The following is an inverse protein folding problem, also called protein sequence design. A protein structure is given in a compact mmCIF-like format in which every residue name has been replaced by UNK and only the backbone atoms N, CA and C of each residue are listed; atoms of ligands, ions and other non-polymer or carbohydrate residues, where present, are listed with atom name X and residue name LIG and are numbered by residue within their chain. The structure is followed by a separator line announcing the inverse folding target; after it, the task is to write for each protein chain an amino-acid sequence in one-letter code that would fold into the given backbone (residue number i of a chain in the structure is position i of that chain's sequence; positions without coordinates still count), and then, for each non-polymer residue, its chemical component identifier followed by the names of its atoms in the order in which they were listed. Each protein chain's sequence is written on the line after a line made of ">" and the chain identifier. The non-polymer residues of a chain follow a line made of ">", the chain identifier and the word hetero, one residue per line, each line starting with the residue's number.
data_IF_318287375443
#
_entry.id   IF_318287375443
#
_cell.length_a   1.000
_cell.length_b   1.000
_cell.length_c   1.000
_cell.angle_alpha   90.00
_cell.angle_beta   90.00
_cell.angle_gamma   90.00
#
_symmetry.space_group_name_H-M   'P 1'
#
loop_
_entity.id
_entity.type
_entity.pdbx_description
1 polymer ?
#
# COMPACT_ATOMS: atom_id res chain seq x y z
N UNK A 1 -35.41 45.94 -1.86
CA UNK A 1 -34.22 45.30 -1.70
C UNK A 1 -33.21 46.18 -1.50
N UNK A 2 -31.96 46.49 -1.39
CA UNK A 2 -31.20 47.66 -0.95
C UNK A 2 -29.87 47.23 -1.66
N UNK A 3 -29.37 47.32 -2.50
CA UNK A 3 -28.55 47.34 -3.55
C UNK A 3 -26.70 47.21 -3.21
N UNK A 4 -26.48 48.40 -1.83
CA UNK A 4 -25.25 48.57 -1.42
C UNK A 4 -25.23 47.25 -0.28
N UNK A 5 -26.48 46.45 0.26
CA UNK A 5 -26.73 45.27 1.40
C UNK A 5 -26.34 44.29 0.55
N UNK A 6 -26.61 43.99 -0.46
CA UNK A 6 -26.44 42.92 -1.33
C UNK A 6 -25.37 43.01 -1.70
N UNK A 7 -24.80 44.07 -2.58
CA UNK A 7 -22.82 44.32 -2.81
C UNK A 7 -22.07 43.77 -1.77
N UNK A 8 -22.52 44.13 -0.18
CA UNK A 8 -21.44 44.06 0.57
C UNK A 8 -21.50 42.59 1.20
N UNK A 9 -22.56 42.25 1.14
CA UNK A 9 -23.00 40.31 1.36
C UNK A 9 -22.09 39.42 0.16
N UNK A 10 -22.57 39.69 -1.27
CA UNK A 10 -21.91 39.26 -1.72
C UNK A 10 -20.47 39.41 -1.69
N UNK A 11 -19.93 40.49 -1.58
CA UNK A 11 -18.69 40.37 -1.11
C UNK A 11 -17.64 39.78 -0.12
N UNK A 12 -18.67 39.54 0.93
CA UNK A 12 -18.10 38.83 2.34
C UNK A 12 -18.35 37.09 1.83
N UNK A 13 -19.16 37.11 1.43
CA UNK A 13 -19.38 35.58 1.11
C UNK A 13 -18.01 34.91 -0.35
N UNK A 14 -18.22 35.99 -1.16
CA UNK A 14 -16.78 35.34 -2.28
C UNK A 14 -15.55 35.65 -0.98
N UNK A 15 -14.89 36.26 -0.13
CA UNK A 15 -13.91 36.41 0.37
C UNK A 15 -13.94 34.63 1.47
N UNK A 16 -15.20 34.27 1.99
CA UNK A 16 -15.29 33.12 2.65
C UNK A 16 -14.71 31.58 1.61
N UNK A 17 -15.36 32.07 0.50
CA UNK A 17 -15.36 30.34 -0.54
C UNK A 17 -12.98 30.49 -0.74
N UNK A 18 -12.69 31.56 -0.99
CA UNK A 18 -11.25 31.26 -1.07
C UNK A 18 -10.28 30.63 0.24
N UNK A 19 -11.03 30.51 1.15
CA UNK A 19 -10.55 30.11 2.27
C UNK A 19 -11.21 29.31 2.47
N UNK A 20 -11.75 28.09 1.49
CA UNK A 20 -12.16 26.62 1.89
C UNK A 20 -10.93 26.16 1.00
N UNK A 21 -10.68 24.98 1.88
CA UNK A 21 -9.29 24.23 1.27
C UNK A 21 -10.55 23.66 -0.15
N UNK A 22 -8.95 23.87 -1.09
CA UNK A 22 -9.23 23.61 -2.19
C UNK A 22 -9.23 21.86 -2.31
N UNK A 23 -10.70 21.03 -1.70
CA UNK A 23 -10.59 19.78 -2.65
C UNK A 23 -10.54 19.97 -4.17
N UNK A 24 -9.11 19.51 -4.42
CA UNK A 24 -8.66 19.50 -5.96
C UNK A 24 -9.40 19.86 -7.01
N UNK A 25 -9.02 20.86 -7.82
CA UNK A 25 -9.90 20.92 -9.21
C UNK A 25 -9.12 19.78 -9.79
N UNK A 26 -9.81 19.43 -11.00
CA UNK A 26 -9.55 17.71 -11.73
C UNK A 26 -8.11 18.44 -13.09
N UNK A 27 -7.83 17.52 -12.73
CA UNK A 27 -6.22 17.73 -13.78
C UNK A 27 -4.99 17.93 -13.57
N UNK A 28 -4.99 17.79 -12.23
CA UNK A 28 -3.77 17.91 -11.63
C UNK A 28 -3.33 16.72 -10.29
N UNK A 29 -3.98 15.48 -10.77
CA UNK A 29 -3.77 14.07 -9.94
C UNK A 29 -2.20 13.65 -10.17
N UNK A 30 -1.35 14.37 -10.36
CA UNK A 30 0.35 13.66 -10.96
C UNK A 30 0.73 15.54 -11.14
N UNK A 31 0.85 16.25 -10.64
CA UNK A 31 1.58 17.45 -10.30
C UNK A 31 2.65 17.14 -9.49
N UNK A 32 4.30 17.53 -10.12
CA UNK A 32 5.24 16.75 -9.33
C UNK A 32 5.22 18.18 -8.17
N UNK A 33 5.04 17.67 -7.29
CA UNK A 33 4.94 18.21 -6.34
C UNK A 33 5.87 18.03 -4.92
N UNK A 34 7.11 18.12 -5.17
CA UNK A 34 8.29 17.43 -4.09
C UNK A 34 9.34 17.59 -4.93
N UNK A 35 10.38 18.03 -4.15
CA UNK A 35 11.81 17.46 -4.55
C UNK A 35 12.31 16.25 -4.26
N UNK A 36 12.32 15.66 -5.21
CA UNK A 36 12.91 13.84 -5.22
C UNK A 36 13.90 13.71 -3.68
N UNK A 37 13.22 13.15 -3.06
CA UNK A 37 13.54 12.23 -1.76
C UNK A 37 14.32 10.91 -1.52
N UNK A 38 13.71 10.44 -2.61
CA UNK A 38 14.28 9.36 -2.50
C UNK A 38 14.75 8.33 -4.12
N UNK A 39 15.94 7.96 -4.23
CA UNK A 39 16.37 7.44 -5.56
C UNK A 39 15.57 6.39 -6.20
N UNK A 40 15.25 5.72 -5.34
CA UNK A 40 14.67 4.04 -5.67
C UNK A 40 13.51 4.37 -4.22
N UNK A 41 12.29 3.00 -4.77
CA UNK A 41 11.03 2.80 -3.64
C UNK A 41 11.18 1.71 -3.80
N UNK A 42 11.23 0.59 -2.94
CA UNK A 42 10.94 -0.74 -2.44
C UNK A 42 9.70 -1.43 -1.91
N UNK A 43 9.09 -1.53 -2.68
CA UNK A 43 7.36 -2.07 -1.76
C UNK A 43 7.72 -3.34 -1.82
N UNK A 44 7.86 -3.94 -0.43
CA UNK A 44 7.35 -5.09 0.04
C UNK A 44 6.06 -5.87 0.32
N UNK A 45 5.53 -6.88 -0.24
CA UNK A 45 4.22 -7.22 -0.06
C UNK A 45 4.77 -8.79 0.79
N UNK A 46 3.88 -9.15 1.91
CA UNK A 46 3.80 -10.21 2.31
C UNK A 46 2.20 -11.00 2.63
N UNK A 47 2.59 -12.00 1.90
CA UNK A 47 1.13 -12.98 1.39
C UNK A 47 0.90 -13.75 2.64
N UNK A 48 -0.21 -13.48 3.48
CA UNK A 48 -0.93 -13.96 4.90
C UNK A 48 0.19 -14.75 5.64
N UNK A 49 -0.19 -16.02 6.01
CA UNK A 49 0.31 -16.78 7.25
C UNK A 49 0.13 -16.26 8.73
N UNK A 50 -0.12 -14.90 8.86
CA UNK A 50 -0.48 -14.36 10.26
C UNK A 50 -1.74 -13.06 9.93
N UNK A 51 -2.70 -13.18 10.72
CA UNK A 51 -3.71 -12.58 10.93
C UNK A 51 -3.43 -11.23 11.86
N UNK A 52 -4.16 -9.88 11.86
CA UNK A 52 -4.00 -8.34 12.62
C UNK A 52 -3.89 -9.08 14.01
N UNK A 53 -5.00 -9.62 14.60
CA UNK A 53 -4.86 -9.91 16.13
C UNK A 53 -3.65 -10.97 16.36
N UNK A 54 -3.71 -11.37 15.63
CA UNK A 54 -1.37 -12.59 16.02
C UNK A 54 -0.41 -11.99 15.46
N UNK A 55 -0.55 -10.76 14.84
CA UNK A 55 0.38 -10.08 14.49
C UNK A 55 0.54 -8.90 15.76
N UNK A 56 -0.53 -7.90 14.91
CA UNK A 56 -0.15 -6.15 15.63
C UNK A 56 -0.81 -6.13 17.46
N UNK A 57 -1.77 -7.52 17.57
CA UNK A 57 -1.93 -7.49 18.57
C UNK A 57 -1.22 -8.67 19.74
N UNK A 58 -0.12 -9.37 19.02
CA UNK A 58 0.70 -10.22 19.28
C UNK A 58 0.09 -11.14 20.26
N UNK A 59 -1.07 -11.52 19.75
CA UNK A 59 -1.89 -12.92 20.40
C UNK A 59 -1.70 -14.05 19.34
N UNK A 60 -0.59 -14.23 18.69
CA UNK A 60 -0.07 -15.55 17.68
C UNK A 60 -0.51 -16.72 18.55
N UNK A 61 0.35 -16.70 19.55
CA UNK A 61 0.66 -18.32 20.49
C UNK A 61 -1.06 -18.85 21.32
N UNK A 62 -1.13 -17.05 21.93
CA UNK A 62 -2.67 -17.09 22.05
C UNK A 62 -3.80 -17.64 21.73
N UNK A 63 -3.91 -17.68 20.50
CA UNK A 63 -4.66 -18.04 19.03
C UNK A 63 -4.64 -18.93 18.49
N UNK A 64 -3.00 -19.73 19.18
CA UNK A 64 -2.81 -21.46 18.85
C UNK A 64 -3.03 -22.31 19.93
N UNK A 65 -3.96 -21.45 21.03
CA UNK A 65 -4.49 -21.91 22.54
C UNK A 65 -3.02 -22.16 23.57
N UNK A 66 -2.16 -21.17 23.41
CA UNK A 66 -0.96 -20.92 24.48
C UNK A 66 -0.89 -19.69 25.28
N UNK A 67 -1.60 -19.83 26.32
CA UNK A 67 -2.30 -18.63 26.57
C UNK A 67 -0.40 -17.17 27.17
N UNK A 68 0.14 -17.12 25.99
CA UNK A 68 1.57 -16.73 26.47
C UNK A 68 1.32 -15.54 25.38
N UNK A 69 0.82 -14.39 25.34
CA UNK A 69 1.13 -12.96 24.25
C UNK A 69 3.25 -12.76 24.28
N UNK A 70 2.85 -12.10 23.21
CA UNK A 70 3.89 -11.78 22.98
C UNK A 70 4.40 -11.32 21.16
N UNK A 71 5.46 -10.71 20.87
CA UNK A 71 5.71 -9.99 19.85
C UNK A 71 6.31 -11.29 18.95
N UNK A 72 5.69 -12.03 17.89
CA UNK A 72 6.60 -12.92 17.23
C UNK A 72 6.95 -12.09 15.86
N UNK A 73 7.26 -10.96 15.43
CA UNK A 73 7.64 -10.29 14.64
C UNK A 73 8.39 -8.72 14.95
N UNK A 74 9.23 -9.43 15.62
CA UNK A 74 10.70 -9.01 15.99
C UNK A 74 11.10 -7.36 15.56
N UNK A 75 11.60 -7.72 13.88
CA UNK A 75 12.21 -7.04 13.37
C UNK A 75 11.28 -6.19 11.90
N UNK A 76 9.73 -6.23 12.60
CA UNK A 76 8.57 -5.51 12.02
C UNK A 76 7.88 -4.51 13.24
N UNK A 77 7.54 -5.02 14.05
CA UNK A 77 6.58 -4.41 15.49
C UNK A 77 7.20 -4.52 16.26
N UNK A 78 7.16 -3.44 17.41
CA UNK A 78 7.66 -3.37 19.09
C UNK A 78 6.61 -4.73 19.69
N UNK A 79 7.32 -3.92 21.12
CA UNK A 79 7.02 -5.46 21.92
C UNK A 79 7.36 -6.41 21.89
N UNK A 80 8.14 -6.57 23.59
CA UNK A 80 8.42 -7.72 24.06
C UNK A 80 8.44 -9.23 23.40
N UNK A 81 9.08 -9.88 23.21
CA UNK A 81 9.21 -11.55 22.10
C UNK A 81 8.49 -12.41 23.84
N UNK A 82 7.57 -13.29 23.03
CA UNK A 82 6.73 -14.19 24.29
C UNK A 82 7.67 -14.63 25.29
N UNK A 83 7.33 -14.83 26.22
CA UNK A 83 8.08 -15.17 27.65
C UNK A 83 8.56 -16.37 27.41
N UNK A 84 7.65 -17.42 26.99
CA UNK A 84 7.90 -18.99 26.13
C UNK A 84 7.98 -18.82 24.98
N UNK A 85 8.64 -19.34 24.26
CA UNK A 85 8.30 -19.31 22.30
C UNK A 85 8.92 -20.91 22.16
N UNK A 86 7.95 -21.38 21.93
CA UNK A 86 7.88 -22.90 21.29
C UNK A 86 8.21 -22.86 19.76
N UNK A 87 7.80 -22.01 19.63
CA UNK A 87 7.88 -21.79 17.73
C UNK A 87 9.28 -21.08 17.06
N UNK A 88 9.96 -20.59 18.01
CA UNK A 88 11.47 -19.94 17.19
C UNK A 88 12.37 -19.57 18.03
N UNK A 89 13.19 -20.53 17.55
CA UNK A 89 15.11 -20.65 18.44
C UNK A 89 15.49 -19.81 18.01
N UNK A 90 16.81 -19.15 18.66
CA UNK A 90 17.90 -18.54 18.29
C UNK A 90 18.02 -18.21 16.94
N UNK A 91 17.67 -19.13 15.83
CA UNK A 91 17.95 -18.34 14.51
C UNK A 91 16.37 -17.46 14.38
N UNK A 92 16.22 -16.78 15.31
CA UNK A 92 14.65 -15.64 14.73
C UNK A 92 15.23 -14.29 15.80
N UNK A 93 16.80 -14.89 16.38
CA UNK A 93 16.73 -13.08 16.54
C UNK A 93 17.00 -12.18 15.48
N UNK A 94 16.38 -10.92 15.92
CA UNK A 94 15.94 -9.92 15.05
C UNK A 94 17.71 -9.64 14.68
N UNK A 95 17.67 -8.92 13.50
CA UNK A 95 18.48 -8.17 12.41
C UNK A 95 18.68 -6.79 12.90
N UNK A 96 17.41 -6.64 13.21
CA UNK A 96 17.34 -4.87 12.82
C UNK A 96 17.80 -4.81 14.28
N UNK A 97 18.47 -3.38 14.41
CA UNK A 97 18.36 -2.84 15.96
C UNK A 97 17.69 -1.97 16.20
N UNK A 98 16.22 -1.20 15.51
CA UNK A 98 15.22 -0.94 15.91
C UNK A 98 14.30 -1.55 14.63
N UNK A 99 13.29 -1.93 15.28
CA UNK A 99 11.88 -2.29 14.42
C UNK A 99 11.37 -1.75 13.34
N UNK A 100 10.89 -2.00 12.22
CA UNK A 100 10.57 -1.26 11.01
C UNK A 100 9.53 -0.31 11.74
N UNK A 101 8.76 -0.52 12.73
CA UNK A 101 7.17 0.63 13.38
C UNK A 101 7.42 1.20 13.87
N UNK A 102 9.36 1.44 14.16
CA UNK A 102 9.82 3.08 14.69
C UNK A 102 10.36 3.60 13.62
N UNK A 103 10.51 2.80 12.19
CA UNK A 103 11.63 3.64 11.32
C UNK A 103 10.41 4.34 10.14
N UNK A 104 9.29 4.14 10.21
CA UNK A 104 8.74 5.17 9.35
C UNK A 104 6.94 5.03 10.30
N UNK A 105 5.97 5.08 9.27
CA UNK A 105 4.51 5.06 10.01
C UNK A 105 3.90 3.20 10.17
N UNK A 106 2.73 3.11 10.94
CA UNK A 106 2.54 1.87 10.68
C UNK A 106 1.05 2.38 10.99
N UNK A 107 0.61 1.73 9.90
CA UNK A 107 -1.36 1.19 10.08
C UNK A 107 -1.79 0.18 10.37
N UNK A 108 -2.27 0.69 11.83
CA UNK A 108 -2.28 -0.67 12.02
C UNK A 108 -4.02 -1.78 11.83
N UNK A 109 -4.72 -1.07 11.50
CA UNK A 109 -6.31 -1.16 11.46
C UNK A 109 -6.77 -1.20 9.92
N UNK A 110 -5.85 -1.91 8.65
CA UNK A 110 -6.34 -1.33 7.81
C UNK A 110 -7.12 -2.58 7.08
N UNK A 111 -8.12 -2.59 6.61
CA UNK A 111 -8.93 -3.42 6.07
C UNK A 111 -9.61 -3.57 4.41
N UNK A 112 -9.71 -4.68 3.99
CA UNK A 112 -10.00 -4.91 2.63
C UNK A 112 -11.46 -4.63 2.64
N UNK A 113 -11.77 -3.27 1.88
CA UNK A 113 -13.13 -2.60 2.00
C UNK A 113 -14.02 -3.88 1.36
N UNK A 114 -14.07 -4.50 0.24
CA UNK A 114 -14.86 -4.63 -0.64
C UNK A 114 -14.13 -5.70 -1.43
N UNK A 115 -14.67 -7.34 -1.56
CA UNK A 115 -14.54 -8.56 -3.17
C UNK A 115 -13.87 -9.37 -1.93
N UNK A 116 -13.30 -10.36 -2.73
CA UNK A 116 -13.25 -11.37 -1.86
C UNK A 116 -11.44 -11.25 -1.52
N UNK A 117 -11.27 -11.69 -0.22
CA UNK A 117 -10.02 -11.46 0.47
C UNK A 117 -9.08 -12.87 0.01
N UNK A 118 -8.16 -12.43 -0.25
CA UNK A 118 -7.26 -13.51 -0.29
C UNK A 118 -5.64 -13.34 -0.60
N UNK A 119 -4.03 -13.98 -0.68
CA UNK A 119 -3.22 -13.66 -0.81
C UNK A 119 -3.19 -12.58 -2.11
N UNK A 120 -3.31 -13.29 -3.55
CA UNK A 120 -3.18 -12.95 -4.53
C UNK A 120 -3.94 -11.44 -4.96
N UNK A 121 -5.41 -11.15 -4.21
CA UNK A 121 -6.41 -10.24 -4.38
C UNK A 121 -5.68 -8.95 -3.32
N UNK A 122 -5.33 -9.55 -2.63
CA UNK A 122 -4.21 -8.33 -1.87
C UNK A 122 -3.23 -7.79 -2.25
N UNK A 123 -2.64 -8.79 -2.84
CA UNK A 123 -1.51 -8.22 -3.76
C UNK A 123 -2.14 -7.63 -5.07
N UNK A 124 -2.86 -7.84 -5.90
CA UNK A 124 -3.15 -6.93 -7.09
C UNK A 124 -4.05 -5.71 -6.22
N UNK A 125 -4.82 -5.27 -5.20
CA UNK A 125 -4.95 -4.19 -5.21
C UNK A 125 -4.29 -3.40 -4.64
N UNK A 126 -2.79 -3.95 -3.65
CA UNK A 126 -1.75 -2.67 -3.41
C UNK A 126 -1.01 -2.62 -4.74
N UNK A 127 -1.00 -3.21 -5.99
CA UNK A 127 -0.41 -3.15 -7.16
C UNK A 127 -1.11 -2.55 -8.05
N UNK A 128 -2.52 -2.31 -7.91
CA UNK A 128 -3.48 -1.48 -9.04
C UNK A 128 -4.06 -0.81 -8.24
N UNK A 129 -4.59 -0.36 -6.74
CA UNK A 129 -5.37 0.34 -6.35
C UNK A 129 -6.84 0.19 -6.63
N UNK A 130 -7.37 -1.47 -7.13
CA UNK A 130 -8.60 -1.30 -7.63
C UNK A 130 -8.48 -2.65 -6.81
N UNK A 131 -10.57 -2.73 -5.94
CA UNK A 131 -10.38 -3.73 -5.50
C UNK A 131 -10.98 -4.82 -6.30
N UNK A 132 -10.53 -6.42 -6.31
CA UNK A 132 -11.33 -7.39 -7.08
C UNK A 132 -12.98 -7.40 -6.52
N UNK A 133 -13.74 -7.71 -8.15
CA UNK A 133 -14.84 -7.90 -7.76
C UNK A 133 -15.45 -9.46 -7.80
N UNK A 134 -14.55 -10.17 -8.67
CA UNK A 134 -14.88 -11.50 -9.11
C UNK A 134 -13.88 -12.66 -8.33
N UNK A 135 -14.28 -14.07 -8.57
CA UNK A 135 -13.49 -14.86 -8.49
C UNK A 135 -12.37 -14.95 -8.94
N UNK A 136 -11.28 -14.95 -9.03
CA UNK A 136 -10.08 -14.54 -9.03
C UNK A 136 -9.15 -15.84 -10.62
N UNK A 137 -8.62 -15.14 -11.77
CA UNK A 137 -8.37 -16.11 -12.08
C UNK A 137 -6.74 -16.03 -12.00
N UNK A 138 -5.50 -16.52 -11.55
CA UNK A 138 -4.74 -16.66 -11.33
C UNK A 138 -3.68 -16.69 -12.79
N UNK A 139 -4.12 -17.33 -13.74
CA UNK A 139 -3.60 -17.05 -14.99
C UNK A 139 -3.33 -15.93 -15.98
N UNK A 140 -3.73 -14.61 -15.58
CA UNK A 140 -3.93 -13.81 -16.10
C UNK A 140 -3.47 -12.75 -15.53
N UNK A 141 -2.87 -10.97 -16.57
CA UNK A 141 -2.47 -10.30 -15.71
C UNK A 141 -3.49 -9.24 -14.96
N UNK A 142 -3.41 -8.38 -13.97
CA UNK A 142 -4.43 -7.94 -13.40
C UNK A 142 -5.35 -6.86 -14.63
N UNK A 143 -6.64 -6.13 -14.54
CA UNK A 143 -7.35 -6.08 -15.39
C UNK A 143 -6.98 -4.34 -15.05
N UNK A 144 -6.52 -3.67 -14.25
CA UNK A 144 -6.10 -2.23 -14.13
C UNK A 144 -4.76 -2.03 -13.80
N UNK A 145 -4.05 -0.89 -14.30
CA UNK A 145 -2.59 -0.78 -14.10
C UNK A 145 -2.06 -0.54 -12.90
N UNK A 146 -0.64 -1.07 -12.65
CA UNK A 146 -0.38 -1.22 -12.15
C UNK A 146 0.70 -0.35 -11.20
N UNK A 147 1.03 -0.36 -9.81
CA UNK A 147 2.05 0.93 -10.05
C UNK A 147 3.31 1.37 -10.35
N UNK A 148 3.78 -0.10 -11.15
CA UNK A 148 5.09 0.03 -11.99
C UNK A 148 4.59 0.65 -13.53
N UNK A 149 3.67 0.47 -13.54
CA UNK A 149 3.00 1.45 -14.91
C UNK A 149 2.64 2.12 -15.13
N UNK A 150 2.15 2.74 -14.06
CA UNK A 150 1.83 4.37 -13.37
C UNK A 150 3.42 5.03 -13.36
N UNK A 151 4.40 4.48 -12.88
CA UNK A 151 5.60 5.02 -12.52
C UNK A 151 6.04 5.30 -13.80
N UNK A 152 6.45 4.16 -14.92
CA UNK A 152 7.19 4.51 -16.27
C UNK A 152 6.49 5.31 -17.35
N UNK A 153 5.07 5.04 -17.46
CA UNK A 153 4.05 6.22 -18.14
C UNK A 153 4.46 7.51 -17.79
N UNK A 154 4.48 7.75 -16.42
CA UNK A 154 3.89 9.15 -16.11
C UNK A 154 5.13 9.93 -15.65
N UNK A 155 6.44 9.39 -15.57
CA UNK A 155 7.92 9.59 -14.76
C UNK A 155 7.89 10.71 -16.06
N UNK A 156 8.71 12.11 -16.07
CA UNK A 156 9.52 12.70 -16.60
C UNK A 156 11.04 12.76 -16.16
N UNK A 157 12.54 12.66 -16.89
CA UNK A 157 11.97 11.77 -17.80
C UNK A 157 11.22 10.34 -18.04
N UNK A 158 10.47 9.42 -18.84
CA UNK A 158 10.12 8.21 -19.01
C UNK A 158 11.20 7.43 -18.37
N UNK A 159 10.56 6.48 -17.33
CA UNK A 159 11.81 5.33 -17.21
C UNK A 159 11.51 4.06 -17.56
N UNK A 160 12.82 3.24 -18.13
CA UNK A 160 13.26 2.44 -18.80
C UNK A 160 12.64 0.96 -17.67
N UNK A 161 12.19 -0.06 -18.20
CA UNK A 161 12.06 -1.40 -18.10
C UNK A 161 13.38 -1.30 -17.06
N UNK A 162 14.41 -1.53 -16.90
CA UNK A 162 15.34 -1.30 -16.35
C UNK A 162 15.56 -0.84 -15.19
N UNK A 163 14.51 0.09 -14.50
CA UNK A 163 14.70 0.75 -13.32
C UNK A 163 13.29 0.74 -12.76
N UNK A 164 12.65 -0.56 -13.20
CA UNK A 164 11.83 -1.29 -12.34
C UNK A 164 11.86 -2.54 -12.82
N UNK A 165 11.44 -3.33 -11.74
CA UNK A 165 12.19 -4.80 -10.99
C UNK A 165 10.24 -5.59 -10.19
N UNK A 166 10.03 -6.56 -10.51
CA UNK A 166 8.80 -7.50 -9.46
C UNK A 166 9.83 -8.83 -9.67
N UNK A 167 9.92 -8.66 -8.39
CA UNK A 167 10.55 -9.98 -7.40
C UNK A 167 9.36 -10.93 -6.81
N UNK A 168 9.31 -11.98 -7.22
CA UNK A 168 8.44 -13.15 -6.60
C UNK A 168 9.32 -14.33 -6.09
N UNK A 169 9.15 -14.75 -4.93
CA UNK A 169 10.05 -16.21 -4.44
C UNK A 169 9.18 -17.16 -5.17
N UNK A 170 8.31 -17.12 -5.11
CA UNK A 170 7.30 -18.02 -5.41
C UNK A 170 6.96 -18.25 -7.04
N UNK A 171 6.68 -19.11 -7.46
CA UNK A 171 6.56 -19.57 -8.65
C UNK A 171 5.17 -19.45 -9.18
N UNK A 172 4.02 -19.34 -8.23
CA UNK A 172 2.70 -19.22 -8.29
C UNK A 172 2.25 -18.31 -9.64
N UNK A 173 1.10 -17.19 -9.30
CA UNK A 173 0.70 -16.20 -9.93
C UNK A 173 1.19 -14.69 -9.85
N UNK A 174 2.12 -14.84 -9.14
CA UNK A 174 2.81 -13.67 -8.56
C UNK A 174 3.40 -12.96 -9.83
N UNK A 175 4.21 -13.75 -10.48
CA UNK A 175 4.82 -12.89 -11.31
C UNK A 175 4.02 -12.26 -12.80
N UNK A 176 2.67 -12.33 -12.84
CA UNK A 176 1.36 -11.85 -13.86
C UNK A 176 1.10 -10.45 -13.28
N UNK A 177 1.84 -9.79 -11.98
CA UNK A 177 1.59 -8.86 -11.30
C UNK A 177 2.70 -7.75 -11.87
N UNK A 178 3.32 -8.01 -12.87
CA UNK A 178 4.10 -7.01 -13.38
C UNK A 178 3.79 -6.00 -14.44
N UNK A 179 2.66 -6.17 -15.17
CA UNK A 179 1.63 -5.46 -15.75
C UNK A 179 0.24 -5.63 -15.99
N UNK A 180 -0.58 -4.26 -16.16
CA UNK A 180 -2.21 -5.16 -16.15
C UNK A 180 -2.54 -5.34 -17.90
N UNK A 181 -3.30 -5.83 -17.88
CA UNK A 181 -4.23 -5.56 -19.39
C UNK A 181 -5.51 -4.39 -19.49
N UNK A 182 -4.91 -3.49 -19.15
CA UNK A 182 -5.65 -1.80 -19.35
C UNK A 182 -4.96 -1.76 -20.65
N UNK A 183 -6.17 -1.26 -21.40
CA UNK A 183 -6.15 -0.46 -22.79
C UNK A 183 -5.06 0.41 -22.51
N UNK A 184 -4.02 0.74 -23.04
CA UNK A 184 -2.85 1.70 -23.30
C UNK A 184 -1.81 2.00 -21.95
N UNK A 185 -1.78 0.85 -21.21
CA UNK A 185 -1.28 0.34 -20.39
C UNK A 185 -0.56 -1.09 -20.57
N UNK A 186 0.32 -1.37 -21.14
CA UNK A 186 1.06 -1.93 -21.77
C UNK A 186 2.02 -2.50 -21.21
N UNK A 187 3.01 -4.16 -21.79
CA UNK A 187 3.80 -4.54 -21.13
C UNK A 187 5.21 -3.84 -20.80
N UNK A 188 4.84 -2.49 -22.14
CA UNK A 188 6.27 -1.97 -22.51
C UNK A 188 6.32 -0.70 -20.94
N UNK A 189 5.14 -1.14 -20.16
CA UNK A 189 5.25 0.27 -19.03
C UNK A 189 5.31 -0.93 -18.01
N UNK A 190 5.76 -2.00 -18.13
CA UNK A 190 5.16 -3.19 -16.57
C UNK A 190 6.91 -3.45 -16.17
N UNK A 191 6.95 -3.40 -14.94
CA UNK A 191 8.14 -4.19 -14.22
C UNK A 191 9.02 -5.45 -15.54
N UNK A 192 10.10 -5.47 -14.61
CA UNK A 192 10.87 -7.01 -15.38
C UNK A 192 10.52 -7.99 -14.46
#
# INVERSE_FOLDING_TARGET
>A
MKRRDFIKKASTTAAVSIAAPYILPSGRLFAATGSRIANHVVLVLFAGGIRNQESVDMQFLVNQGIPVPGNIMRNMLDGAAPGANPVFNDWWNPILANPLANQGTLYKEVFYASGPTGHYNGHTVTMTGNYTETGLNLNINPEYPTVFEYYRRHSDPAKSALNAWWISEALGPYPSLNYSRFSGYDPAYGAN
#
